data_IF_395511692051
#
_entry.id   IF_395511692051
#
_cell.length_a   1.000
_cell.length_b   1.000
_cell.length_c   1.000
_cell.angle_alpha   90.00
_cell.angle_beta   90.00
_cell.angle_gamma   90.00
#
_symmetry.space_group_name_H-M   'P 1'
#
loop_
_entity.id
_entity.type
_entity.pdbx_description
1 polymer ?
#
# COMPACT_ATOMS: atom_id res chain seq x y z
N UNK A 1 -27.70 39.30 0.67
CA UNK A 1 -27.74 37.74 0.82
C UNK A 1 -26.26 37.30 0.29
N UNK A 2 -26.01 36.37 1.55
CA UNK A 2 -24.46 35.59 1.43
C UNK A 2 -23.78 34.42 0.31
N UNK A 3 -23.51 35.44 -1.22
CA UNK A 3 -22.44 34.46 -1.79
C UNK A 3 -22.03 33.15 -1.26
N UNK A 4 -22.50 32.00 -1.46
CA UNK A 4 -21.91 31.01 -0.94
C UNK A 4 -20.65 31.54 -1.76
N UNK A 5 -19.26 31.41 -1.72
CA UNK A 5 -17.94 30.70 -2.21
C UNK A 5 -17.98 29.87 -2.90
N UNK A 6 -18.49 29.45 -4.49
CA UNK A 6 -17.85 28.14 -4.82
C UNK A 6 -16.33 28.03 -4.69
N UNK A 7 -15.87 27.42 -3.69
CA UNK A 7 -14.01 26.99 -3.80
C UNK A 7 -14.10 26.53 -5.19
N UNK A 8 -12.86 27.18 -5.77
CA UNK A 8 -12.72 26.69 -6.87
C UNK A 8 -12.12 25.46 -6.67
N UNK A 9 -12.69 24.21 -7.48
CA UNK A 9 -12.05 22.69 -7.67
C UNK A 9 -11.02 22.69 -7.99
N UNK A 10 -9.97 22.29 -7.25
CA UNK A 10 -8.22 22.43 -7.53
C UNK A 10 -8.66 21.33 -8.42
N UNK A 11 -8.06 21.52 -9.85
CA UNK A 11 -8.11 20.11 -11.10
C UNK A 11 -6.86 19.36 -10.83
N UNK A 12 -7.56 18.41 -9.74
CA UNK A 12 -6.37 17.00 -9.94
C UNK A 12 -6.09 15.99 -11.41
N UNK A 13 -5.23 15.90 -11.83
CA UNK A 13 -4.50 15.23 -13.09
C UNK A 13 -5.11 13.51 -12.30
N UNK A 14 -5.10 13.32 -11.51
CA UNK A 14 -5.41 11.88 -11.30
C UNK A 14 -5.95 11.32 -9.82
N UNK A 15 -7.39 11.09 -10.00
CA UNK A 15 -7.82 10.79 -8.60
C UNK A 15 -8.20 9.16 -8.61
N UNK A 16 -7.51 8.53 -7.17
CA UNK A 16 -7.58 6.92 -7.27
C UNK A 16 -8.57 6.92 -5.96
N UNK A 17 -9.72 6.25 -6.35
CA UNK A 17 -10.72 6.20 -5.13
C UNK A 17 -10.02 4.07 -4.56
N UNK A 18 -10.31 4.31 -2.89
CA UNK A 18 -8.85 3.61 -2.18
C UNK A 18 -7.67 3.91 -2.17
N UNK A 19 -6.92 3.41 -0.73
CA UNK A 19 -5.46 3.47 -0.20
C UNK A 19 -5.33 1.75 -0.23
N UNK A 20 -5.62 0.89 -1.51
CA UNK A 20 -5.39 -0.26 -1.12
C UNK A 20 -4.25 -0.77 -1.78
N UNK A 21 -4.07 -1.87 -2.10
CA UNK A 21 -2.89 -3.06 -2.64
C UNK A 21 -3.06 -2.24 -4.41
N UNK A 22 -4.21 -2.06 -5.27
CA UNK A 22 -4.33 -1.79 -6.33
C UNK A 22 -3.96 -0.11 -6.61
N UNK A 23 -3.91 0.43 -5.59
CA UNK A 23 -3.94 2.41 -5.45
C UNK A 23 -2.55 2.28 -5.62
N UNK A 24 -1.50 1.73 -4.93
CA UNK A 24 -0.09 1.44 -4.28
C UNK A 24 0.79 0.97 -5.73
N UNK A 25 -0.39 0.19 -6.54
CA UNK A 25 0.17 -0.68 -7.66
C UNK A 25 0.63 0.47 -8.52
N UNK A 26 -0.76 1.21 -8.71
CA UNK A 26 -0.34 2.55 -10.01
C UNK A 26 0.64 3.19 -9.62
N UNK A 27 0.59 3.69 -8.40
CA UNK A 27 1.19 5.11 -7.82
C UNK A 27 2.13 4.68 -8.20
N UNK A 28 2.78 3.37 -8.15
CA UNK A 28 4.28 2.77 -8.02
C UNK A 28 5.19 2.80 -8.95
N UNK A 29 4.30 2.67 -10.20
CA UNK A 29 4.49 3.04 -11.65
C UNK A 29 4.45 4.68 -12.16
N UNK A 30 4.28 5.34 -11.35
CA UNK A 30 4.45 7.10 -11.69
C UNK A 30 5.74 7.65 -11.61
N UNK A 31 6.59 8.25 -11.98
CA UNK A 31 7.17 9.61 -11.51
C UNK A 31 6.90 10.31 -10.51
N UNK A 32 7.80 10.44 -9.27
CA UNK A 32 7.74 10.96 -8.69
C UNK A 32 6.45 12.07 -7.90
N UNK A 33 6.86 13.10 -9.33
CA UNK A 33 6.15 13.84 -9.35
C UNK A 33 4.20 13.88 -9.99
N UNK A 34 4.53 12.80 -10.71
CA UNK A 34 3.06 12.55 -11.20
C UNK A 34 2.25 11.65 -9.59
N UNK A 35 2.72 10.95 -8.75
CA UNK A 35 2.44 10.92 -7.68
C UNK A 35 2.11 11.62 -6.92
N UNK A 36 2.65 12.38 -6.39
CA UNK A 36 2.37 13.63 -5.56
C UNK A 36 1.43 14.04 -6.05
N UNK A 37 0.99 14.43 -7.24
CA UNK A 37 0.08 15.29 -7.28
C UNK A 37 -1.10 14.33 -7.93
N UNK A 38 -1.15 13.34 -7.51
CA UNK A 38 -2.31 12.47 -7.39
C UNK A 38 -2.76 12.74 -5.94
N UNK A 39 -4.98 12.42 -5.94
CA UNK A 39 -5.35 12.09 -5.14
C UNK A 39 -5.78 10.97 -4.68
N UNK A 40 -5.75 10.47 -3.85
CA UNK A 40 -6.09 9.08 -2.83
C UNK A 40 -7.36 9.66 -1.97
N UNK A 41 -8.48 8.75 -3.00
CA UNK A 41 -10.15 9.45 -1.98
C UNK A 41 -10.20 7.77 -1.01
N UNK A 42 -10.04 7.97 0.03
CA UNK A 42 -10.31 6.36 0.72
C UNK A 42 -11.18 7.12 2.06
N UNK A 43 -12.25 6.45 2.15
CA UNK A 43 -13.19 6.38 3.60
C UNK A 43 -12.30 6.78 4.98
N UNK A 44 -11.25 5.71 5.07
CA UNK A 44 -10.66 5.86 6.43
C UNK A 44 -9.69 6.36 6.36
N UNK A 45 -9.33 7.33 5.48
CA UNK A 45 -8.29 8.04 5.33
C UNK A 45 -6.83 7.74 5.85
N UNK A 46 -6.61 6.17 5.97
CA UNK A 46 -5.73 5.40 6.08
C UNK A 46 -5.44 4.70 4.77
N UNK A 47 -3.67 4.52 4.47
CA UNK A 47 -3.40 3.60 3.77
C UNK A 47 -3.48 1.75 4.26
N UNK A 48 -3.95 1.10 3.25
CA UNK A 48 -4.39 -0.21 2.85
C UNK A 48 -5.35 -0.74 4.36
N UNK A 49 -6.23 0.13 4.48
CA UNK A 49 -7.19 0.00 5.64
C UNK A 49 -7.96 -1.06 5.42
N UNK A 50 -8.66 -1.15 4.05
CA UNK A 50 -9.05 -2.44 3.99
C UNK A 50 -8.82 -3.74 3.84
N UNK A 51 -7.19 -3.93 3.90
CA UNK A 51 -6.18 -4.83 3.77
C UNK A 51 -6.14 -5.27 4.89
N UNK A 52 -5.92 -4.47 5.85
CA UNK A 52 -6.09 -5.01 7.32
C UNK A 52 -7.34 -5.49 7.97
N UNK A 53 -8.22 -4.99 7.61
CA UNK A 53 -9.38 -5.31 8.17
C UNK A 53 -10.00 -6.54 7.92
N UNK A 54 -9.52 -6.63 6.38
CA UNK A 54 -9.74 -8.15 5.35
C UNK A 54 -9.28 -9.27 6.31
N UNK A 55 -7.95 -9.06 6.35
CA UNK A 55 -6.71 -9.84 7.12
C UNK A 55 -7.52 -10.08 8.94
N UNK A 56 -7.53 -9.18 9.03
CA UNK A 56 -8.23 -9.12 10.63
C UNK A 56 -9.62 -10.13 11.14
N UNK A 57 -10.36 -9.93 10.18
CA UNK A 57 -11.61 -10.77 9.96
C UNK A 57 -11.59 -12.41 9.67
N UNK A 58 -10.37 -12.46 8.55
CA UNK A 58 -10.28 -13.72 8.06
C UNK A 58 -9.43 -14.42 9.19
N UNK A 59 -8.96 -13.97 10.13
CA UNK A 59 -8.12 -14.45 11.36
C UNK A 59 -6.61 -14.65 10.39
N UNK A 60 -6.24 -14.37 9.54
CA UNK A 60 -5.45 -14.61 8.39
C UNK A 60 -3.69 -14.51 9.24
N UNK A 61 -3.00 -15.18 9.67
CA UNK A 61 -1.66 -14.63 10.40
C UNK A 61 -0.58 -14.63 9.20
N UNK A 62 -0.62 -15.45 7.88
CA UNK A 62 0.14 -15.53 6.80
C UNK A 62 -0.22 -15.21 5.50
N UNK A 63 0.33 -14.68 4.03
CA UNK A 63 -0.43 -14.04 3.21
C UNK A 63 -0.62 -15.46 2.54
N UNK A 64 -1.24 -15.57 1.13
CA UNK A 64 -1.66 -16.81 0.32
C UNK A 64 -0.45 -16.67 -0.43
N UNK A 65 0.40 -15.18 -1.13
CA UNK A 65 1.19 -15.79 -2.06
C UNK A 65 1.46 -14.13 -1.72
N UNK A 66 3.16 -13.69 -2.13
CA UNK A 66 3.95 -13.07 -2.05
C UNK A 66 3.65 -12.18 -3.67
N UNK A 67 4.45 -12.76 -4.19
CA UNK A 67 4.36 -12.27 -5.46
C UNK A 67 2.97 -11.33 -6.36
N UNK A 68 1.54 -11.95 -6.01
CA UNK A 68 1.10 -11.80 -6.65
C UNK A 68 0.27 -10.61 -5.70
N UNK A 69 1.03 -10.32 -4.28
CA UNK A 69 0.10 -9.21 -3.49
C UNK A 69 1.16 -8.01 -2.96
N UNK A 70 2.62 -8.15 -3.37
CA UNK A 70 2.73 -6.61 -3.46
C UNK A 70 3.10 -6.01 -4.34
N UNK A 71 2.32 -4.96 -3.59
CA UNK A 71 2.04 -3.85 -5.03
C UNK A 71 2.81 -2.60 -5.39
N UNK A 72 4.17 -3.50 -5.15
CA UNK A 72 5.56 -2.89 -5.81
C UNK A 72 6.46 -3.36 -6.82
N UNK A 73 7.01 -2.10 -8.02
CA UNK A 73 7.43 -2.53 -8.97
C UNK A 73 8.69 -4.07 -8.66
N UNK A 74 9.19 -3.44 -7.36
CA UNK A 74 9.95 -4.70 -7.75
C UNK A 74 9.68 -5.88 -6.31
N UNK A 75 8.91 -7.22 -6.45
CA UNK A 75 8.42 -8.18 -5.23
C UNK A 75 9.89 -8.72 -4.54
N UNK A 76 10.90 -8.20 -5.03
CA UNK A 76 12.35 -8.79 -4.30
C UNK A 76 12.66 -8.15 -2.96
N UNK A 77 11.82 -6.60 -3.10
CA UNK A 77 11.73 -5.14 -1.90
C UNK A 77 11.77 -6.34 -0.64
N UNK A 78 10.42 -6.94 -0.75
CA UNK A 78 9.90 -7.39 0.34
C UNK A 78 11.00 -8.58 0.95
N UNK A 79 11.36 -9.84 0.34
CA UNK A 79 12.38 -10.23 0.21
C UNK A 79 13.47 -10.00 1.16
N UNK A 80 14.36 -8.57 0.47
CA UNK A 80 15.54 -7.71 1.14
C UNK A 80 14.94 -7.77 2.62
N UNK A 81 14.07 -6.92 2.65
CA UNK A 81 13.49 -6.40 3.53
C UNK A 81 13.33 -7.67 4.56
N UNK A 82 12.47 -8.48 4.45
CA UNK A 82 12.52 -9.68 5.44
C UNK A 82 14.36 -9.90 6.08
N UNK A 83 15.05 -10.28 5.28
CA UNK A 83 16.67 -10.49 4.92
C UNK A 83 17.59 -9.74 6.24
N UNK A 84 17.18 -8.24 5.50
CA UNK A 84 17.83 -7.18 6.63
C UNK A 84 17.30 -6.85 7.79
N UNK A 85 16.20 -7.27 8.15
CA UNK A 85 15.47 -7.02 9.22
C UNK A 85 15.37 -8.03 10.68
N UNK A 86 15.99 -9.52 9.82
CA UNK A 86 15.83 -10.38 10.38
C UNK A 86 14.58 -11.12 11.00
N UNK A 87 13.71 -11.16 9.95
CA UNK A 87 12.26 -11.34 10.19
C UNK A 87 12.14 -12.57 9.53
N UNK A 88 13.09 -14.06 9.32
CA UNK A 88 12.97 -14.77 8.62
C UNK A 88 12.11 -16.23 9.96
N UNK A 89 11.47 -15.84 10.69
CA UNK A 89 10.55 -16.64 11.61
C UNK A 89 9.20 -16.48 11.14
N UNK A 90 9.20 -15.64 10.97
CA UNK A 90 7.60 -14.48 10.21
C UNK A 90 7.57 -15.03 8.82
N UNK A 91 8.06 -16.12 8.25
CA UNK A 91 7.98 -16.86 6.72
C UNK A 91 8.01 -18.12 6.94
N UNK A 92 6.60 -18.49 6.29
CA UNK A 92 6.52 -19.62 6.06
C UNK A 92 7.14 -20.34 4.31
N UNK A 93 8.13 -21.20 4.14
CA UNK A 93 8.43 -21.88 3.31
C UNK A 93 7.93 -23.05 3.18
N UNK A 94 7.34 -23.47 1.83
CA UNK A 94 6.91 -25.25 1.57
C UNK A 94 7.52 -25.39 0.78
N UNK A 95 8.51 -24.93 0.56
CA UNK A 95 10.18 -25.63 -0.76
C UNK A 95 11.05 -25.42 -0.67
N UNK A 96 12.23 -25.28 -1.22
CA UNK A 96 13.38 -24.95 -1.50
C UNK A 96 13.25 -23.82 -3.13
N UNK A 97 12.74 -24.13 -3.83
CA UNK A 97 12.28 -23.81 -4.36
C UNK A 97 11.00 -22.14 -4.93
N UNK A 98 10.07 -21.93 -3.99
CA UNK A 98 9.19 -22.00 -3.81
C UNK A 98 9.30 -20.23 -2.98
N UNK A 99 8.73 -18.87 -2.91
CA UNK A 99 8.91 -17.97 -2.44
C UNK A 99 8.63 -17.83 -0.92
N UNK A 100 9.53 -17.79 0.08
CA UNK A 100 8.58 -17.15 1.58
C UNK A 100 6.69 -16.75 1.64
N UNK A 101 6.13 -17.18 2.04
CA UNK A 101 5.41 -16.51 2.67
C UNK A 101 5.37 -15.75 4.02
N UNK A 102 5.46 -14.58 3.92
CA UNK A 102 5.39 -13.59 5.62
C UNK A 102 3.81 -13.88 5.75
N UNK A 103 3.82 -13.60 6.90
CA UNK A 103 3.29 -12.93 8.11
C UNK A 103 2.63 -11.60 7.48
N UNK A 104 1.01 -11.46 7.24
CA UNK A 104 0.50 -10.15 7.25
C UNK A 104 1.36 -8.98 8.16
N UNK A 105 1.46 -9.53 9.47
CA UNK A 105 2.69 -8.41 9.73
C UNK A 105 3.70 -7.78 9.37
N UNK A 106 4.03 -8.36 8.41
CA UNK A 106 5.51 -8.52 8.26
C UNK A 106 5.56 -7.88 7.18
N UNK A 107 4.30 -8.36 6.27
CA UNK A 107 3.71 -7.68 4.40
C UNK A 107 3.14 -6.08 4.83
N UNK A 108 2.61 -5.84 6.11
CA UNK A 108 1.90 -4.72 6.39
C UNK A 108 3.22 -3.93 6.77
N UNK A 109 4.09 -4.22 7.60
CA UNK A 109 5.03 -3.30 7.62
C UNK A 109 6.00 -2.96 6.51
N UNK A 110 6.40 -4.07 5.68
CA UNK A 110 6.75 -3.70 5.02
C UNK A 110 6.17 -2.45 4.14
N UNK A 111 4.64 -2.62 3.53
CA UNK A 111 4.07 -1.81 2.71
C UNK A 111 3.80 -0.58 3.72
N UNK A 112 3.64 -0.38 4.95
CA UNK A 112 3.75 1.01 5.39
C UNK A 112 5.24 1.50 5.37
N UNK A 113 6.29 1.41 5.55
CA UNK A 113 7.52 1.71 5.17
C UNK A 113 7.64 2.07 4.11
N UNK A 114 7.07 1.25 2.93
CA UNK A 114 7.50 1.61 1.46
C UNK A 114 6.84 3.05 1.08
N UNK A 115 5.26 3.03 1.75
CA UNK A 115 4.28 4.38 1.52
C UNK A 115 5.49 5.26 2.31
N UNK A 116 5.78 5.41 3.59
CA UNK A 116 6.14 6.40 4.36
C UNK A 116 7.35 7.02 3.27
N UNK A 117 8.43 5.70 2.72
CA UNK A 117 9.49 6.15 2.32
C UNK A 117 9.32 6.78 0.68
N UNK A 118 7.76 6.34 -0.62
CA UNK A 118 8.09 6.52 -2.11
C UNK A 118 6.68 7.41 -1.89
N UNK A 119 5.99 6.99 -0.98
CA UNK A 119 4.76 8.02 -1.15
C UNK A 119 3.82 8.65 0.30
N UNK A 120 5.01 9.53 1.04
CA UNK A 120 4.68 10.41 1.95
C UNK A 120 4.23 11.81 1.47
N UNK A 121 3.94 11.63 -0.03
CA UNK A 121 3.96 13.53 -0.32
C UNK A 121 2.54 13.02 -1.22
N UNK A 122 2.01 11.92 -1.28
CA UNK A 122 1.13 11.82 -1.80
C UNK A 122 -0.17 12.04 -1.19
N UNK A 123 -1.25 13.29 -1.31
CA UNK A 123 -2.56 13.61 -0.68
C UNK A 123 -3.70 12.55 -0.56
N UNK A 124 -3.90 11.98 0.68
CA UNK A 124 -4.56 10.95 0.89
C UNK A 124 -5.89 11.73 1.77
N UNK A 125 -7.22 11.54 0.87
CA UNK A 125 -8.31 12.77 1.52
C UNK A 125 -9.76 11.42 1.82
N UNK A 126 -10.48 11.70 2.91
CA UNK A 126 -11.49 11.35 3.47
C UNK A 126 -12.56 11.36 2.43
N UNK A 127 -12.94 10.65 1.76
CA UNK A 127 -14.02 10.32 0.71
C UNK A 127 -15.60 10.26 1.27
#
# INVERSE_FOLDING_TARGET
GVFAMATACERCELAIVGSGRACLSVLSRLSRDRAERAVVIDPSGAWLYSFARTQLRLGATHLRSTTTQVPFENACGLERYIETLGKKRDVVRTGSGFAGVPSVRVFAEYCAKTVAERFGGVRVERG
#
